data_IF_864979592963
#
_entry.id   IF_864979592963
#
_cell.length_a   1.000
_cell.length_b   1.000
_cell.length_c   1.000
_cell.angle_alpha   90.00
_cell.angle_beta   90.00
_cell.angle_gamma   90.00
#
_symmetry.space_group_name_H-M   'P 1'
#
loop_
_entity.id
_entity.type
_entity.pdbx_description
1 polymer ?
#
# COMPACT_ATOMS: atom_id res chain seq x y z
N UNK A 1 5.00 12.60 -8.43
CA UNK A 1 5.83 11.52 -7.49
C UNK A 1 5.83 10.63 -9.07
N UNK A 2 7.12 10.87 -9.28
CA UNK A 2 7.92 10.03 -10.43
C UNK A 2 8.29 8.81 -9.76
N UNK A 3 7.82 7.32 -9.87
CA UNK A 3 7.64 5.69 -9.98
C UNK A 3 6.88 5.18 -8.83
N UNK A 4 6.16 6.38 -8.03
CA UNK A 4 5.52 5.62 -7.15
C UNK A 4 4.02 5.66 -7.55
N UNK A 5 3.30 4.58 -7.16
CA UNK A 5 1.93 4.31 -7.41
C UNK A 5 1.11 4.05 -6.17
N UNK A 6 -0.20 4.91 -6.35
CA UNK A 6 -1.00 3.96 -4.99
C UNK A 6 -1.28 2.94 -5.52
N UNK A 7 -1.57 2.06 -4.57
CA UNK A 7 -2.51 0.59 -5.04
C UNK A 7 -3.09 0.17 -3.87
N UNK A 8 -4.91 0.47 -4.38
CA UNK A 8 -5.90 0.54 -3.50
C UNK A 8 -6.31 -1.45 -3.02
N UNK A 9 -6.14 -1.53 -2.47
CA UNK A 9 -7.19 -3.41 -2.10
C UNK A 9 -8.06 -3.23 -1.84
N UNK A 10 -8.85 -3.27 -2.42
CA UNK A 10 -10.78 -3.37 -1.62
C UNK A 10 -11.50 -4.62 -2.51
N UNK A 11 -12.91 -4.33 -2.37
CA UNK A 11 -13.84 -5.08 -2.87
C UNK A 11 -15.13 -4.81 -3.56
N UNK A 12 -15.59 -5.03 -4.26
CA UNK A 12 -16.90 -4.02 -5.05
C UNK A 12 -18.31 -3.93 -3.66
N UNK A 13 -18.29 -4.90 -2.95
CA UNK A 13 -19.05 -4.97 -1.78
C UNK A 13 -18.89 -3.35 -0.82
N UNK A 14 -17.51 -2.39 -1.21
CA UNK A 14 -17.65 -1.22 0.04
C UNK A 14 -17.90 -0.38 -0.74
N UNK A 15 -18.68 -0.25 -1.88
CA UNK A 15 -19.03 1.22 -3.45
C UNK A 15 -19.57 2.13 -2.18
N UNK A 16 -20.00 1.80 -1.30
CA UNK A 16 -20.60 3.33 -0.81
C UNK A 16 -19.44 3.95 -0.06
N UNK A 17 -18.38 3.51 -0.14
CA UNK A 17 -17.27 4.48 0.44
C UNK A 17 -16.42 4.57 -0.99
N UNK A 18 -16.23 4.53 -1.63
CA UNK A 18 -15.57 4.49 -2.79
C UNK A 18 -15.68 5.85 -3.04
N UNK A 19 -16.76 6.77 -3.38
CA UNK A 19 -16.72 8.18 -3.93
C UNK A 19 -15.97 9.26 -2.96
N UNK A 20 -16.27 9.03 -1.88
CA UNK A 20 -15.47 9.72 -0.34
C UNK A 20 -13.80 9.19 -0.49
N UNK A 21 -13.48 8.36 -0.69
CA UNK A 21 -11.96 7.24 -0.54
C UNK A 21 -11.53 8.26 -1.47
N UNK A 22 -12.28 7.85 -2.90
CA UNK A 22 -11.06 8.38 -3.85
C UNK A 22 -10.99 9.44 -3.97
N UNK A 23 -12.55 10.41 -3.83
CA UNK A 23 -12.26 11.83 -3.85
C UNK A 23 -11.68 12.67 -3.36
N UNK A 24 -11.31 11.93 -1.65
CA UNK A 24 -10.32 12.52 -1.48
C UNK A 24 -8.84 12.25 -1.71
N UNK A 25 -8.88 11.17 -2.35
CA UNK A 25 -7.38 10.78 -2.80
C UNK A 25 -7.21 11.76 -3.67
N UNK A 26 -7.89 12.08 -4.88
CA UNK A 26 -7.83 13.25 -6.21
C UNK A 26 -8.05 14.50 -5.30
N UNK A 27 -8.55 14.86 -4.52
CA UNK A 27 -8.60 16.32 -3.58
C UNK A 27 -6.94 16.45 -2.88
N UNK A 28 -6.65 15.74 -2.18
CA UNK A 28 -5.78 15.57 -0.78
C UNK A 28 -4.59 15.21 -1.47
N UNK A 29 -4.02 14.45 -2.48
CA UNK A 29 -3.18 13.99 -2.94
C UNK A 29 -3.14 14.45 -4.51
N UNK A 30 -3.15 15.35 -5.07
CA UNK A 30 -3.19 15.51 -6.53
C UNK A 30 -2.38 15.29 -7.13
N UNK A 31 -0.82 15.57 -6.74
CA UNK A 31 0.41 15.15 -7.50
C UNK A 31 0.55 13.11 -7.75
N UNK A 32 -0.36 12.61 -6.94
CA UNK A 32 -0.09 11.28 -7.26
C UNK A 32 -1.03 10.77 -9.05
N UNK A 33 0.80 10.55 -9.62
CA UNK A 33 0.45 10.66 -11.31
C UNK A 33 -0.65 8.88 -11.78
N UNK A 34 -0.06 8.02 -10.62
CA UNK A 34 -1.05 6.69 -11.00
C UNK A 34 -1.47 6.04 -9.81
N UNK A 35 -2.83 5.73 -9.76
CA UNK A 35 -3.33 5.10 -8.84
C UNK A 35 -3.61 3.70 -9.87
N UNK A 36 -3.71 2.35 -8.75
CA UNK A 36 -4.74 1.07 -9.31
C UNK A 36 -5.49 0.52 -8.27
N UNK A 37 -6.36 -0.35 -8.75
CA UNK A 37 -7.42 -0.30 -7.76
C UNK A 37 -7.71 -1.94 -8.12
N UNK A 38 -7.05 -2.72 -7.16
CA UNK A 38 -7.04 -4.33 -7.16
C UNK A 38 -8.68 -4.52 -6.96
N UNK A 39 -9.92 -4.77 -6.96
CA UNK A 39 -10.96 -4.94 -6.91
C UNK A 39 -11.25 -6.47 -7.68
N UNK A 40 -12.31 -6.94 -7.48
CA UNK A 40 -13.32 -8.29 -7.49
C UNK A 40 -14.05 -8.04 -9.05
N UNK A 41 -14.60 -6.81 -9.36
CA UNK A 41 -15.68 -6.96 -10.37
C UNK A 41 -15.15 -5.24 -10.39
N UNK A 42 -15.60 -4.55 -12.01
CA UNK A 42 -15.42 -3.17 -12.36
C UNK A 42 -16.65 -2.78 -12.09
N UNK A 43 -16.14 -1.76 -11.02
CA UNK A 43 -16.89 -0.59 -10.35
C UNK A 43 -17.25 0.72 -11.06
N UNK A 44 -18.35 0.91 -11.16
CA UNK A 44 -18.85 2.53 -12.00
C UNK A 44 -18.73 4.31 -10.74
N UNK A 45 -18.59 3.70 -9.89
CA UNK A 45 -18.52 4.58 -9.03
C UNK A 45 -17.04 5.12 -8.62
N UNK A 46 -16.23 4.16 -9.39
CA UNK A 46 -14.57 4.61 -9.07
C UNK A 46 -14.24 5.24 -10.60
N UNK A 47 -13.87 6.72 -10.84
CA UNK A 47 -13.15 7.06 -11.45
C UNK A 47 -12.30 7.08 -12.65
N UNK A 48 -12.40 6.89 -13.70
CA UNK A 48 -11.53 6.82 -15.04
C UNK A 48 -9.68 7.69 -14.34
N UNK A 49 -9.52 8.08 -13.38
CA UNK A 49 -8.46 8.41 -13.04
C UNK A 49 -7.79 7.39 -11.74
N UNK A 50 -8.58 6.21 -11.37
CA UNK A 50 -8.15 5.12 -10.81
C UNK A 50 -7.87 3.56 -11.95
N UNK A 51 -7.08 3.14 -12.31
CA UNK A 51 -7.17 1.72 -13.03
C UNK A 51 -7.32 0.45 -12.41
N UNK A 52 -8.96 -0.11 -12.66
CA UNK A 52 -9.14 -0.79 -11.86
C UNK A 52 -8.21 -2.61 -12.33
N UNK A 53 -7.88 -3.22 -11.34
CA UNK A 53 -7.27 -4.20 -11.95
C UNK A 53 -7.96 -5.33 -11.33
N UNK A 54 -8.46 -6.31 -11.94
CA UNK A 54 -9.44 -6.90 -12.15
C UNK A 54 -8.70 -8.36 -11.28
N UNK A 55 -8.92 -9.22 -9.98
CA UNK A 55 -8.66 -10.04 -9.04
C UNK A 55 -9.14 -11.04 -9.34
N UNK A 56 -9.15 -12.15 -9.73
CA UNK A 56 -10.19 -13.91 -9.49
C UNK A 56 -10.36 -14.42 -7.94
N UNK A 57 -11.04 -14.11 -7.78
CA UNK A 57 -11.55 -14.73 -6.21
C UNK A 57 -11.23 -15.70 -6.05
N UNK A 58 -11.50 -16.98 -7.35
CA UNK A 58 -11.10 -18.50 -7.17
C UNK A 58 -9.69 -18.36 -6.86
N UNK A 59 -8.76 -17.45 -7.04
CA UNK A 59 -7.26 -18.43 -6.75
C UNK A 59 -6.90 -17.41 -5.06
N UNK A 60 -5.79 -17.84 -4.37
CA UNK A 60 -5.08 -17.64 -3.78
C UNK A 60 -5.22 -16.12 -2.91
N UNK A 61 -5.25 -15.54 -1.75
CA UNK A 61 -4.87 -14.12 -1.47
C UNK A 61 -3.47 -13.51 -2.15
N UNK A 62 -2.61 -15.00 -2.34
CA UNK A 62 -1.46 -14.05 -2.69
C UNK A 62 -1.37 -13.85 -4.23
N UNK A 63 -1.90 -15.30 -4.74
CA UNK A 63 -1.97 -15.15 -6.57
C UNK A 63 -2.77 -13.71 -6.90
N UNK A 64 -3.43 -13.48 -6.24
CA UNK A 64 -4.13 -12.31 -6.83
C UNK A 64 -3.46 -11.17 -7.10
N UNK A 65 -2.72 -11.04 -5.54
CA UNK A 65 -1.69 -10.24 -5.29
C UNK A 65 -0.72 -9.77 -6.25
N UNK A 66 -0.09 -11.03 -6.64
CA UNK A 66 1.12 -11.34 -8.01
C UNK A 66 0.44 -11.03 -9.38
N UNK A 67 -0.86 -11.45 -9.52
CA UNK A 67 -1.40 -11.43 -11.12
C UNK A 67 -1.47 -9.80 -10.87
N UNK A 68 -2.40 -9.09 -10.06
CA UNK A 68 -2.22 -7.58 -10.49
C UNK A 68 -0.87 -6.44 -10.04
N UNK A 69 0.08 -7.03 -9.43
CA UNK A 69 1.42 -6.06 -9.60
C UNK A 69 2.04 -6.57 -10.94
N UNK A 70 1.97 -7.70 -11.84
CA UNK A 70 2.43 -7.60 -12.98
C UNK A 70 1.87 -6.68 -14.29
N UNK A 71 0.57 -5.88 -13.45
CA UNK A 71 0.53 -4.64 -14.19
C UNK A 71 0.73 -3.44 -13.67
N UNK A 72 1.53 -3.05 -12.65
CA UNK A 72 2.09 -2.03 -12.13
C UNK A 72 3.57 -1.97 -12.67
N UNK A 73 3.95 -0.51 -13.17
CA UNK A 73 5.16 -0.51 -13.56
C UNK A 73 5.90 0.41 -13.17
N UNK A 74 5.77 1.24 -11.96
CA UNK A 74 5.92 1.80 -11.24
C UNK A 74 7.21 0.85 -9.77
N UNK A 75 8.16 1.31 -9.34
CA UNK A 75 9.01 0.51 -8.81
C UNK A 75 8.91 0.89 -7.30
N UNK A 76 7.84 1.90 -6.87
CA UNK A 76 7.10 1.86 -5.59
C UNK A 76 5.75 1.96 -5.32
N UNK A 77 5.32 0.90 -4.27
CA UNK A 77 3.89 1.12 -4.48
C UNK A 77 3.48 1.92 -2.95
N UNK A 78 2.62 2.89 -2.95
CA UNK A 78 1.85 2.97 -1.60
C UNK A 78 0.86 2.60 -1.33
N UNK A 79 1.20 1.50 -0.68
CA UNK A 79 -0.50 0.47 -0.13
C UNK A 79 -1.11 0.99 0.71
N UNK A 80 -2.74 1.05 0.26
CA UNK A 80 -3.63 1.43 0.97
C UNK A 80 -5.30 0.86 1.16
N UNK A 81 -5.82 0.49 1.92
CA UNK A 81 -7.14 0.13 1.98
C UNK A 81 -8.16 0.80 1.92
N UNK A 82 -9.07 0.73 1.59
CA UNK A 82 -10.61 1.90 1.49
C UNK A 82 -11.01 2.63 2.80
N UNK A 83 -11.10 2.09 3.61
CA UNK A 83 -10.83 2.34 5.12
C UNK A 83 -9.83 3.73 5.50
N UNK A 84 -9.06 3.55 5.08
CA UNK A 84 -8.18 4.42 5.04
C UNK A 84 -8.07 5.82 4.61
N UNK A 85 -9.22 6.84 4.34
CA UNK A 85 -9.54 7.43 4.20
C UNK A 85 -8.56 9.28 4.27
N UNK A 86 -8.29 9.94 3.58
CA UNK A 86 -7.52 11.02 3.83
C UNK A 86 -8.08 12.54 4.08
N UNK A 87 -8.26 12.60 5.04
CA UNK A 87 -9.07 13.98 5.92
C UNK A 87 -8.37 15.31 5.13
N UNK A 88 -6.78 15.58 4.94
CA UNK A 88 -6.20 16.34 4.65
C UNK A 88 -5.03 16.24 3.74
N UNK A 89 -4.35 17.37 3.27
CA UNK A 89 -3.29 17.25 2.47
C UNK A 89 -2.62 16.69 2.33
N UNK A 90 -1.39 15.86 1.55
CA UNK A 90 -0.12 14.77 1.73
C UNK A 90 0.90 15.39 1.83
N UNK A 91 1.41 15.57 3.38
CA UNK A 91 2.57 16.30 3.49
C UNK A 91 3.78 15.34 2.07
N UNK A 92 3.61 16.01 0.80
CA UNK A 92 4.67 15.57 -0.25
C UNK A 92 6.07 15.54 0.21
N UNK A 93 6.64 16.30 0.79
CA UNK A 93 7.90 15.94 1.07
C UNK A 93 8.46 15.03 1.70
N UNK A 94 7.41 14.94 3.19
CA UNK A 94 7.67 13.58 3.66
C UNK A 94 7.45 12.19 3.05
N UNK A 95 6.65 12.30 1.76
CA UNK A 95 6.38 10.88 0.93
C UNK A 95 7.80 11.21 0.38
N UNK A 96 8.31 12.12 -0.35
CA UNK A 96 9.89 11.75 -0.62
C UNK A 96 10.94 11.74 -0.52
N UNK A 97 10.99 11.97 1.02
CA UNK A 97 11.74 11.67 2.17
C UNK A 97 11.59 10.00 2.67
N UNK A 98 10.79 9.40 2.53
CA UNK A 98 10.64 8.31 2.60
C UNK A 98 11.21 7.49 1.06
N UNK A 99 10.99 7.89 0.52
CA UNK A 99 10.80 7.59 -1.35
C UNK A 99 12.43 7.71 -1.17
N UNK A 100 13.29 8.30 -0.77
CA UNK A 100 14.83 8.87 -0.89
C UNK A 100 15.19 7.86 -0.18
N UNK A 101 14.69 7.53 1.46
CA UNK A 101 15.35 6.50 2.01
C UNK A 101 15.64 5.38 1.44
N UNK A 102 14.32 4.78 1.46
CA UNK A 102 13.84 3.55 0.42
C UNK A 102 14.89 3.48 -0.71
N UNK A 103 15.52 4.37 -1.07
CA UNK A 103 16.34 4.49 -2.76
C UNK A 103 17.94 3.99 -1.78
N UNK A 104 18.25 4.60 -0.75
CA UNK A 104 19.24 4.69 -0.03
C UNK A 104 19.93 3.45 0.79
N UNK A 105 18.51 2.82 1.02
CA UNK A 105 18.58 1.72 2.42
C UNK A 105 18.45 0.27 1.76
N UNK A 106 18.39 -0.08 2.62
CA UNK A 106 18.07 -1.87 2.00
C UNK A 106 16.92 -2.31 2.94
N UNK A 107 16.02 -0.89 3.31
CA UNK A 107 15.22 -1.24 3.89
C UNK A 107 13.85 -1.96 2.31
N UNK A 108 12.72 -2.60 2.64
CA UNK A 108 12.17 -2.86 1.84
C UNK A 108 11.02 -2.11 1.74
N UNK A 109 10.15 -1.38 3.05
CA UNK A 109 9.01 -0.48 3.30
C UNK A 109 9.27 0.16 4.00
N UNK A 110 8.36 1.39 4.39
CA UNK A 110 8.14 2.65 5.41
C UNK A 110 6.59 2.34 5.73
N UNK A 111 6.36 2.24 6.91
CA UNK A 111 5.10 1.86 7.14
C UNK A 111 4.66 4.07 7.41
N UNK A 112 3.96 4.43 6.79
CA UNK A 112 3.06 5.48 7.55
C UNK A 112 2.37 6.12 8.64
N UNK A 113 1.86 4.78 8.90
CA UNK A 113 1.26 5.10 10.41
C UNK A 113 2.08 4.40 11.64
N UNK A 114 1.69 4.89 12.67
CA UNK A 114 2.56 4.43 13.78
C UNK A 114 1.46 3.97 14.76
N UNK A 115 0.50 3.30 14.11
CA UNK A 115 -0.93 2.77 15.40
C UNK A 115 -0.13 1.37 15.83
N UNK A 116 -0.77 1.05 17.03
CA UNK A 116 -0.18 -0.49 17.87
C UNK A 116 1.05 -0.24 18.02
N UNK A 117 2.36 0.72 18.04
CA UNK A 117 3.67 0.71 18.21
C UNK A 117 3.37 0.84 19.55
N UNK A 118 3.81 0.39 20.26
CA UNK A 118 4.18 0.78 22.05
C UNK A 118 5.68 1.47 22.00
N UNK A 119 6.80 1.06 21.53
CA UNK A 119 8.00 1.80 21.47
C UNK A 119 8.64 1.82 19.91
N UNK A 120 9.05 3.27 19.39
CA UNK A 120 10.06 3.34 18.56
C UNK A 120 11.22 2.84 19.05
N UNK A 121 11.51 1.73 18.19
CA UNK A 121 13.28 1.82 18.09
C UNK A 121 14.16 3.22 17.96
N UNK A 122 15.69 3.03 17.86
CA UNK A 122 16.29 3.34 17.03
C UNK A 122 15.87 4.50 15.71
N UNK A 123 16.07 6.07 16.28
CA UNK A 123 15.57 6.71 14.96
C UNK A 123 16.68 6.61 13.43
N UNK A 124 16.44 6.16 12.72
CA UNK A 124 17.11 5.90 11.88
C UNK A 124 17.37 7.05 10.50
N UNK A 125 16.74 8.39 10.17
CA UNK A 125 16.52 8.96 9.75
C UNK A 125 15.45 10.11 9.82
N UNK A 126 15.52 11.24 10.19
CA UNK A 126 14.86 12.52 10.32
C UNK A 126 13.46 12.06 11.27
N UNK A 127 12.33 11.78 10.42
CA UNK A 127 11.28 11.17 11.09
C UNK A 127 11.33 9.24 10.63
N UNK A 128 11.92 8.96 10.88
CA UNK A 128 11.86 7.61 10.33
C UNK A 128 12.86 7.15 11.13
N UNK A 129 11.87 6.05 11.85
CA UNK A 129 12.06 4.66 12.85
C UNK A 129 12.51 3.61 12.68
N UNK A 130 13.21 2.95 12.86
CA UNK A 130 13.35 1.22 12.76
C UNK A 130 11.92 0.71 14.11
N UNK A 131 11.74 -0.26 13.21
CA UNK A 131 10.46 -1.44 13.84
C UNK A 131 11.25 -2.13 14.52
N UNK A 132 11.57 -2.96 15.71
CA UNK A 132 11.99 -3.66 15.96
C UNK A 132 11.06 -5.33 15.75
N UNK A 133 10.94 -6.36 14.78
CA UNK A 133 10.00 -7.37 14.86
C UNK A 133 10.27 -8.02 15.72
N UNK A 134 11.69 -8.27 16.47
CA UNK A 134 11.82 -9.54 17.61
C UNK A 134 11.24 -8.80 18.50
N UNK A 135 10.43 -7.76 19.13
CA UNK A 135 9.60 -7.66 20.41
C UNK A 135 8.08 -7.98 20.19
N UNK A 136 7.64 -7.63 18.75
CA UNK A 136 6.19 -8.51 18.17
C UNK A 136 6.13 -8.69 16.73
N UNK A 137 6.67 -9.93 16.56
CA UNK A 137 6.33 -10.42 15.53
C UNK A 137 5.15 -10.76 14.37
N UNK A 138 3.42 -9.91 14.87
CA UNK A 138 2.46 -9.63 14.18
C UNK A 138 2.52 -8.81 13.39
N UNK A 139 3.49 -7.86 13.78
CA UNK A 139 4.10 -6.60 13.07
C UNK A 139 4.47 -6.41 11.62
N UNK A 140 5.20 -7.73 11.33
CA UNK A 140 6.08 -8.06 10.15
C UNK A 140 5.02 -7.31 9.02
N UNK A 141 4.11 -7.70 9.05
CA UNK A 141 3.17 -6.96 7.68
C UNK A 141 1.80 -6.45 8.23
N UNK A 142 0.85 -5.65 7.93
CA UNK A 142 -0.18 -5.47 7.76
C UNK A 142 -0.69 -4.29 7.13
N UNK A 143 -1.86 -4.48 6.80
CA UNK A 143 -2.76 -3.40 6.16
C UNK A 143 -2.91 -2.05 5.75
N UNK A 144 -1.92 -1.71 7.15
CA UNK A 144 -1.78 0.01 7.26
C UNK A 144 -1.29 0.49 5.77
N UNK A 145 -1.60 2.16 5.63
CA UNK A 145 -0.60 2.72 4.66
C UNK A 145 0.53 2.59 4.37
N UNK A 146 1.02 1.96 3.57
CA UNK A 146 2.94 1.82 3.60
C UNK A 146 3.68 1.67 2.11
N UNK A 147 4.41 2.35 2.54
CA UNK A 147 5.23 2.39 0.93
C UNK A 147 6.26 1.20 0.94
N UNK A 148 6.19 0.39 -0.31
CA UNK A 148 6.90 -0.52 -0.70
C UNK A 148 7.77 -0.36 -1.65
N UNK A 149 9.19 -1.58 -1.64
CA UNK A 149 9.94 -1.44 -3.09
C UNK A 149 8.99 -2.73 -3.71
N UNK A 150 8.33 -2.61 -4.89
CA UNK A 150 7.53 -3.43 -5.72
C UNK A 150 8.43 -4.37 -5.57
N UNK A 151 9.32 -4.94 -5.88
CA UNK A 151 10.58 -5.98 -5.91
C UNK A 151 10.34 -6.88 -5.20
N UNK A 152 10.44 -6.09 -3.99
CA UNK A 152 10.33 -6.26 -1.79
C UNK A 152 8.94 -7.28 -1.88
N UNK A 153 8.45 -6.23 -2.33
CA UNK A 153 6.71 -6.78 -2.04
C UNK A 153 5.96 -7.81 -2.69
N UNK A 154 6.91 -8.54 -4.06
CA UNK A 154 6.59 -9.69 -5.03
C UNK A 154 7.26 -10.71 -4.15
N UNK A 155 8.61 -10.23 -4.02
CA UNK A 155 9.59 -11.44 -2.97
C UNK A 155 8.48 -12.22 -1.82
N UNK A 156 7.92 -11.04 -1.04
CA UNK A 156 7.45 -11.61 0.51
C UNK A 156 6.01 -11.81 0.12
N UNK A 157 5.27 -11.47 -0.45
CA UNK A 157 3.91 -12.78 -1.48
C UNK A 157 4.70 -13.53 -2.05
N UNK A 158 5.87 -14.06 -2.58
CA UNK A 158 6.13 -15.38 -3.15
C UNK A 158 6.33 -16.33 -2.00
N UNK A 159 6.76 -15.88 -0.85
CA UNK A 159 7.86 -16.64 0.34
C UNK A 159 6.39 -17.19 1.22
N UNK A 160 5.30 -16.08 0.71
CA UNK A 160 4.01 -16.47 1.61
C UNK A 160 3.09 -17.34 0.72
N UNK A 161 3.51 -17.60 -0.23
CA UNK A 161 2.66 -18.79 -1.19
C UNK A 161 2.28 -19.79 -0.45
N UNK A 162 1.75 -20.90 -0.27
CA UNK A 162 0.10 -20.95 -0.64
C UNK A 162 -0.71 -20.09 0.58
N UNK A 163 -0.17 -19.61 1.68
CA UNK A 163 -0.80 -19.09 3.06
C UNK A 163 -2.08 -18.09 2.59
N UNK A 164 -3.26 -18.53 3.67
CA UNK A 164 -4.30 -17.43 3.52
C UNK A 164 -3.88 -16.25 4.10
N UNK A 165 -4.87 -14.79 3.51
CA UNK A 165 -4.42 -13.96 4.36
C UNK A 165 -4.71 -14.12 6.19
N UNK A 166 -5.07 -14.90 6.12
CA UNK A 166 -4.82 -14.82 7.79
C UNK A 166 -3.86 -15.36 8.27
N UNK A 167 -3.10 -16.05 7.64
CA UNK A 167 -1.59 -16.47 8.03
C UNK A 167 -0.55 -15.42 7.60
N UNK A 168 -1.59 -14.44 7.01
CA UNK A 168 -0.08 -13.37 6.57
C UNK A 168 -0.12 -12.05 7.72
N UNK A 169 -1.17 -11.98 8.30
CA UNK A 169 -1.51 -11.06 9.75
C UNK A 169 -0.90 -11.35 10.39
#
# INVERSE_FOLDING_TARGET
MENLALVTWTHDSYDDIFPVYFGNIEKFFPSLSKSYVLINEINDSISDNHLQLINDENVSYVSRWLGCLDHIEEEYILYMQEDFVLYDHVEEDKINNCLEFLKSSDCSCVRLIRSGLNSLDDKVESNIYKISHFKDPNLSFTHQPTIWKKDHFIKIMEILSPQSIRDVE
#
